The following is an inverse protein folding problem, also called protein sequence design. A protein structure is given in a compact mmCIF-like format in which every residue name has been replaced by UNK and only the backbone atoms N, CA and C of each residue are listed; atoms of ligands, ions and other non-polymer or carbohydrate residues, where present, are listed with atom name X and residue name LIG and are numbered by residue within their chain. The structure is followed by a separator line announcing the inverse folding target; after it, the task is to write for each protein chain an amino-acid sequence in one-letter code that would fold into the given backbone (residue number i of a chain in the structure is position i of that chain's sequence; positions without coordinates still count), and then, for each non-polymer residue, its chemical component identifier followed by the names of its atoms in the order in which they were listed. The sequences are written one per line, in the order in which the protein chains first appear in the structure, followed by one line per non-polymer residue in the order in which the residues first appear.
data_IF_919335878235
#
_entry.id   IF_919335878235
#
_cell.length_a   1.000
_cell.length_b   1.000
_cell.length_c   1.000
_cell.angle_alpha   90.00
_cell.angle_beta   90.00
_cell.angle_gamma   90.00
#
_symmetry.space_group_name_H-M   'P 1'
#
loop_
_entity.id
_entity.type
_entity.pdbx_description
1 polymer ?
#
# COMPACT_ATOMS: atom_id res chain seq x y z
N UNK A 1 63.66 2.17 7.76
CA UNK A 1 62.88 2.41 6.22
C UNK A 1 61.42 2.23 6.12
N UNK A 2 60.20 3.06 6.45
CA UNK A 2 58.78 2.63 6.49
C UNK A 2 58.13 2.56 5.12
N UNK A 3 57.46 1.63 4.71
CA UNK A 3 56.94 1.44 3.12
C UNK A 3 55.30 1.53 4.13
N UNK A 4 54.61 2.65 3.60
CA UNK A 4 53.34 2.60 3.77
C UNK A 4 52.82 2.30 2.42
N UNK A 5 51.37 2.03 3.35
CA UNK A 5 49.96 1.71 2.43
C UNK A 5 50.03 2.08 1.16
N UNK A 6 48.80 2.22 0.07
CA UNK A 6 47.89 2.83 -0.44
C UNK A 6 46.79 1.73 -1.39
N UNK A 7 46.01 1.08 -0.49
CA UNK A 7 45.03 0.31 -1.46
C UNK A 7 43.86 1.48 -1.65
N UNK A 8 44.05 1.70 -2.71
CA UNK A 8 42.70 2.50 -3.36
C UNK A 8 41.40 1.67 -3.27
N UNK A 9 40.19 1.62 -2.75
CA UNK A 9 38.91 1.16 -2.92
C UNK A 9 38.24 1.93 -3.55
N UNK A 10 38.53 1.87 -5.05
CA UNK A 10 37.34 1.89 -6.16
C UNK A 10 36.04 1.73 -5.93
N UNK A 11 35.31 2.32 -4.86
CA UNK A 11 33.55 1.85 -5.14
C UNK A 11 33.25 2.88 -6.58
N UNK A 12 32.77 1.64 -7.68
CA UNK A 12 32.42 1.69 -8.75
C UNK A 12 30.42 1.84 -8.05
N UNK A 13 30.24 2.96 -8.24
CA UNK A 13 28.37 3.26 -8.01
C UNK A 13 28.07 3.44 -9.27
N UNK A 14 27.74 1.94 -9.95
CA UNK A 14 26.85 1.89 -10.19
C UNK A 14 25.54 2.67 -10.50
N UNK A 15 25.12 3.56 -10.88
CA UNK A 15 23.63 3.99 -10.54
C UNK A 15 22.89 3.81 -11.95
N UNK A 16 22.22 2.39 -11.53
CA UNK A 16 21.01 1.85 -12.52
C UNK A 16 19.75 3.15 -12.28
N UNK A 17 20.05 4.06 -13.45
CA UNK A 17 18.60 5.05 -13.71
C UNK A 17 17.76 4.15 -14.13
N UNK A 18 16.71 3.46 -13.68
CA UNK A 18 15.06 3.23 -13.50
C UNK A 18 14.27 3.39 -15.00
N UNK A 19 14.69 3.37 -15.86
CA UNK A 19 13.41 4.03 -17.17
C UNK A 19 12.35 4.57 -16.90
N UNK A 20 12.12 5.53 -16.56
CA UNK A 20 10.88 5.89 -16.09
C UNK A 20 9.98 6.08 -17.33
N UNK A 21 8.63 5.50 -17.32
CA UNK A 21 7.36 5.57 -18.14
C UNK A 21 6.52 6.89 -17.69
N UNK A 22 6.61 7.52 -19.01
CA UNK A 22 5.74 8.98 -19.15
C UNK A 22 4.34 8.39 -18.40
N UNK A 23 3.62 8.80 -17.28
CA UNK A 23 2.28 8.69 -16.92
C UNK A 23 1.50 9.61 -17.69
N UNK A 24 0.64 9.21 -18.87
CA UNK A 24 -0.40 10.55 -19.22
C UNK A 24 -1.59 10.76 -17.65
N UNK A 25 -1.70 11.86 -18.33
CA UNK A 25 -2.71 12.93 -17.71
C UNK A 25 -4.33 12.20 -17.74
N UNK A 26 -4.63 11.33 -16.43
CA UNK A 26 -5.43 10.61 -15.91
C UNK A 26 -6.64 11.82 -15.56
N UNK A 27 -8.00 11.12 -16.59
CA UNK A 27 -9.36 11.51 -15.87
C UNK A 27 -10.17 10.77 -14.81
N UNK A 28 -10.12 12.11 -13.91
CA UNK A 28 -10.68 11.55 -12.50
C UNK A 28 -11.97 12.40 -12.25
N UNK A 29 -13.11 10.61 -12.22
CA UNK A 29 -14.31 11.36 -11.69
C UNK A 29 -14.12 11.50 -10.18
N UNK A 30 -14.53 12.69 -9.67
CA UNK A 30 -13.95 13.11 -7.98
C UNK A 30 -15.73 12.85 -7.12
N UNK A 31 -15.55 12.49 -6.09
CA UNK A 31 -16.96 12.59 -5.14
C UNK A 31 -16.35 13.21 -4.07
N UNK A 32 -16.95 14.17 -3.22
CA UNK A 32 -16.97 14.51 -1.76
C UNK A 32 -17.61 13.12 -1.17
N UNK A 33 -16.92 12.74 -0.42
CA UNK A 33 -17.45 11.42 0.53
C UNK A 33 -17.76 12.05 2.09
N UNK A 34 -16.78 12.84 2.78
CA UNK A 34 -16.61 13.36 3.83
C UNK A 34 -16.00 15.14 3.90
N UNK A 35 -15.75 15.67 4.76
CA UNK A 35 -15.52 16.75 5.15
C UNK A 35 -14.06 16.74 4.88
N UNK A 36 -12.62 16.68 4.47
CA UNK A 36 -11.27 16.10 4.74
C UNK A 36 -11.35 14.94 3.75
N UNK A 37 -12.53 14.22 3.56
CA UNK A 37 -12.38 12.81 2.78
C UNK A 37 -12.94 12.91 1.06
N UNK A 38 -12.22 12.32 0.00
CA UNK A 38 -12.60 12.70 -0.97
C UNK A 38 -12.58 11.32 -2.10
N UNK A 39 -13.58 10.62 -2.53
CA UNK A 39 -12.66 9.42 -3.23
C UNK A 39 -12.67 9.84 -5.27
N UNK A 40 -12.30 9.37 -5.49
CA UNK A 40 -11.76 9.59 -7.61
C UNK A 40 -11.64 8.44 -7.82
N UNK A 41 -12.10 8.19 -8.86
CA UNK A 41 -12.16 7.14 -9.92
C UNK A 41 -11.50 7.27 -11.41
N UNK A 42 -11.04 6.34 -12.09
CA UNK A 42 -10.62 6.18 -13.52
C UNK A 42 -10.25 4.75 -13.81
N UNK A 43 -10.84 5.09 -14.90
CA UNK A 43 -10.84 3.54 -16.30
C UNK A 43 -10.25 3.78 -17.58
N UNK A 44 -9.00 4.53 -17.28
CA UNK A 44 -8.18 4.87 -18.86
C UNK A 44 -8.52 3.54 -19.15
N UNK A 45 -8.42 3.51 -20.83
CA UNK A 45 -8.54 2.25 -21.50
C UNK A 45 -7.06 2.06 -22.27
N UNK A 46 -6.20 3.00 -22.14
CA UNK A 46 -4.67 2.59 -21.85
C UNK A 46 -3.78 3.41 -21.20
N UNK A 47 -3.48 2.64 -19.86
CA UNK A 47 -2.43 3.54 -18.84
C UNK A 47 -1.22 1.86 -19.10
N UNK A 48 -0.22 1.92 -19.06
CA UNK A 48 0.74 1.37 -19.53
C UNK A 48 0.93 -0.11 -20.97
N UNK A 49 -0.16 0.31 -21.55
CA UNK A 49 -0.08 -0.11 -22.68
C UNK A 49 -1.65 -1.45 -22.61
N UNK A 50 -2.83 -1.00 -21.33
CA UNK A 50 -3.31 -1.84 -21.07
C UNK A 50 -4.60 -1.46 -20.31
N UNK A 51 -5.62 -1.79 -20.42
CA UNK A 51 -6.79 -1.03 -19.77
C UNK A 51 -6.90 -1.36 -18.08
N UNK A 52 -7.14 -0.39 -17.15
CA UNK A 52 -7.20 -0.30 -15.92
C UNK A 52 -8.21 0.38 -15.15
N UNK A 53 -8.56 -0.01 -14.04
CA UNK A 53 -9.22 0.40 -13.06
C UNK A 53 -8.85 1.14 -11.97
N UNK A 54 -8.95 2.17 -11.79
CA UNK A 54 -8.44 2.81 -10.63
C UNK A 54 -9.24 3.74 -9.62
N UNK A 55 -8.99 3.62 -8.29
CA UNK A 55 -9.85 4.37 -6.94
C UNK A 55 -8.37 4.70 -6.27
N UNK A 56 -8.77 6.03 -5.67
CA UNK A 56 -8.01 6.79 -4.67
C UNK A 56 -9.35 7.16 -3.73
N UNK A 57 -9.19 6.91 -2.45
CA UNK A 57 -9.43 7.67 -1.49
C UNK A 57 -8.36 8.27 -1.10
N UNK A 58 -8.37 9.67 -1.18
CA UNK A 58 -7.64 11.51 -0.55
C UNK A 58 -8.26 11.46 0.92
N UNK A 59 -7.45 11.73 2.44
CA UNK A 59 -7.23 11.78 3.41
C UNK A 59 -6.65 12.90 3.39
N UNK A 60 -7.21 13.92 4.34
CA UNK A 60 -6.71 15.07 5.17
C UNK A 60 -6.53 14.84 6.32
N UNK A 61 -5.19 14.33 7.03
CA UNK A 61 -5.42 13.64 8.27
C UNK A 61 -5.58 14.56 9.36
N UNK A 62 -5.81 16.26 9.11
CA UNK A 62 -6.18 16.91 10.18
C UNK A 62 -7.57 17.01 10.22
N UNK A 63 -8.53 16.42 9.60
CA UNK A 63 -9.97 16.14 9.93
C UNK A 63 -10.29 14.87 9.28
N UNK A 64 -9.90 13.83 9.53
CA UNK A 64 -10.05 12.55 9.84
C UNK A 64 -9.35 11.69 10.37
N UNK A 65 -9.13 10.84 10.89
CA UNK A 65 -7.97 9.90 11.68
C UNK A 65 -8.21 8.36 10.82
N UNK A 66 -6.80 7.81 10.81
CA UNK A 66 -6.22 6.82 10.41
C UNK A 66 -6.15 5.81 10.89
N UNK A 67 -5.79 4.54 10.85
CA UNK A 67 -6.03 3.69 11.96
C UNK A 67 -5.82 2.34 11.30
N UNK A 68 -5.11 1.54 12.18
CA UNK A 68 -4.99 -0.42 11.89
C UNK A 68 -6.47 -0.92 12.50
N UNK A 69 -6.78 -1.76 11.67
CA UNK A 69 -8.21 -2.62 12.15
C UNK A 69 -7.47 -3.95 11.94
N UNK A 70 -7.96 -4.83 13.22
CA UNK A 70 -7.24 -6.29 12.69
C UNK A 70 -7.97 -7.35 13.36
N UNK A 71 -8.04 -8.43 13.06
CA UNK A 71 -8.05 -9.55 13.90
C UNK A 71 -7.16 -10.96 14.04
N UNK A 72 -6.81 -11.65 14.97
CA UNK A 72 -6.14 -12.45 14.93
C UNK A 72 -7.05 -13.97 15.01
N UNK A 73 -7.83 -14.08 14.84
CA UNK A 73 -8.55 -15.18 15.30
C UNK A 73 -9.44 -15.86 14.05
N UNK A 74 -10.07 -14.45 13.27
CA UNK A 74 -10.63 -14.81 12.03
C UNK A 74 -10.57 -13.58 11.30
N UNK A 75 -10.71 -14.03 10.01
CA UNK A 75 -10.51 -13.29 8.61
C UNK A 75 -11.93 -13.15 8.40
N UNK A 76 -11.80 -11.31 8.33
CA UNK A 76 -13.51 -10.85 7.87
C UNK A 76 -12.78 -9.86 6.74
N UNK A 77 -14.04 -9.57 5.54
CA UNK A 77 -14.33 -8.88 4.62
C UNK A 77 -13.55 -7.06 5.43
N UNK A 78 -12.92 -6.52 4.55
CA UNK A 78 -12.53 -5.45 4.13
C UNK A 78 -13.80 -4.83 4.67
N UNK A 79 -14.67 -4.36 3.66
CA UNK A 79 -16.28 -3.88 4.33
C UNK A 79 -16.56 -4.50 5.69
N UNK A 80 -16.78 -5.42 5.88
CA UNK A 80 -17.32 -5.98 6.90
C UNK A 80 -16.27 -5.40 8.32
N UNK A 81 -15.37 -5.28 8.37
CA UNK A 81 -14.46 -4.93 9.38
C UNK A 81 -14.50 -3.50 9.88
N UNK A 82 -14.28 -3.14 8.30
CA UNK A 82 -14.33 -1.35 8.43
C UNK A 82 -15.77 -0.77 8.99
N UNK A 83 -17.04 -1.38 8.50
CA UNK A 83 -18.31 -1.28 9.09
C UNK A 83 -18.83 -1.38 10.62
N UNK A 84 -18.38 -2.71 11.01
CA UNK A 84 -17.89 -2.85 12.26
C UNK A 84 -17.52 -1.96 13.59
N UNK A 85 -16.52 -1.47 12.97
CA UNK A 85 -15.74 -0.16 13.43
C UNK A 85 -16.40 1.18 13.08
N UNK A 86 -17.39 1.28 12.41
CA UNK A 86 -18.03 2.34 12.08
C UNK A 86 -16.81 3.13 11.13
N UNK A 87 -16.09 3.03 10.25
CA UNK A 87 -14.92 4.18 9.46
C UNK A 87 -16.01 4.15 8.65
N UNK A 88 -15.60 4.85 8.16
CA UNK A 88 -16.37 5.78 6.48
C UNK A 88 -15.27 5.15 5.35
N UNK A 89 -14.08 4.83 5.25
CA UNK A 89 -13.58 4.42 4.76
C UNK A 89 -12.42 2.93 4.58
N UNK A 90 -12.58 2.25 3.88
CA UNK A 90 -10.91 1.54 4.38
C UNK A 90 -10.25 0.40 3.42
N UNK A 91 -9.38 0.29 3.69
CA UNK A 91 -8.25 -0.65 2.56
C UNK A 91 -7.80 -1.75 2.99
N UNK A 92 -7.84 -2.93 2.61
CA UNK A 92 -6.79 -4.07 2.74
C UNK A 92 -5.10 -3.69 3.23
N UNK A 93 -4.85 -4.26 3.87
CA UNK A 93 -3.37 -3.64 4.71
C UNK A 93 -2.52 -5.15 4.43
N UNK A 94 -1.48 -5.52 5.61
CA UNK A 94 -0.30 -5.99 5.40
C UNK A 94 -1.49 -8.18 4.96
N UNK A 95 0.06 -8.69 4.79
CA UNK A 95 0.16 -9.69 4.47
C UNK A 95 -0.48 -10.50 5.38
N UNK A 96 -0.97 -12.17 5.11
CA UNK A 96 -1.87 -13.16 6.38
C UNK A 96 -1.56 -14.16 4.96
N UNK A 97 -1.66 -15.56 5.89
CA UNK A 97 -1.80 -16.69 5.92
C UNK A 97 -3.55 -17.34 5.45
N UNK A 98 -3.42 -17.27 3.94
CA UNK A 98 -5.20 -17.49 3.71
C UNK A 98 -5.66 -18.88 3.85
N UNK A 99 -4.85 -19.61 4.04
CA UNK A 99 -5.24 -21.15 4.67
C UNK A 99 -5.42 -21.24 6.17
N UNK A 100 -4.78 -20.77 7.42
CA UNK A 100 -4.32 -20.64 8.36
C UNK A 100 -5.62 -19.30 9.16
N UNK A 101 -5.82 -18.69 8.45
CA UNK A 101 -5.80 -17.34 9.16
C UNK A 101 -4.79 -16.01 9.85
N UNK A 102 -5.36 -14.74 9.99
CA UNK A 102 -3.77 -14.50 10.73
C UNK A 102 -2.86 -13.72 10.28
N UNK A 103 -2.34 -13.09 10.64
CA UNK A 103 -1.06 -12.00 9.97
C UNK A 103 -0.06 -12.53 10.08
N UNK A 104 0.42 -12.22 9.13
CA UNK A 104 2.10 -12.83 8.87
C UNK A 104 3.12 -11.90 8.60
N UNK A 105 2.73 -10.16 8.72
CA UNK A 105 3.68 -9.56 8.68
C UNK A 105 3.63 -8.48 10.36
N UNK A 106 4.68 -8.24 10.60
CA UNK A 106 5.09 -7.37 11.78
C UNK A 106 4.11 -6.26 12.54
N UNK A 107 3.67 -6.66 12.76
CA UNK A 107 2.71 -4.83 13.14
C UNK A 107 2.71 -4.80 14.93
N UNK A 108 2.07 -3.79 15.53
CA UNK A 108 1.79 -3.26 16.87
C UNK A 108 0.79 -2.13 16.73
N UNK A 109 0.07 -2.37 17.49
CA UNK A 109 -0.96 -1.58 17.97
C UNK A 109 -1.25 -1.20 19.55
N UNK A 110 -1.36 -0.01 19.30
CA UNK A 110 -1.39 0.67 20.61
C UNK A 110 -0.36 0.04 21.88
N UNK A 111 1.02 -0.14 21.32
CA UNK A 111 2.36 -0.51 21.62
C UNK A 111 2.28 -1.82 22.20
N UNK A 112 1.01 -2.72 21.93
CA UNK A 112 1.61 -4.19 21.94
C UNK A 112 1.79 -4.78 20.73
N UNK A 113 2.57 -5.14 20.33
CA UNK A 113 3.29 -6.00 19.42
C UNK A 113 2.41 -7.69 19.29
N UNK A 114 1.86 -7.25 18.02
CA UNK A 114 0.83 -8.68 17.82
C UNK A 114 1.37 -9.44 17.08
N UNK A 115 2.30 -9.24 16.17
CA UNK A 115 2.76 -10.12 15.50
C UNK A 115 4.28 -9.74 15.70
N UNK A 116 5.50 -10.50 15.87
CA UNK A 116 6.48 -10.35 16.06
C UNK A 116 7.69 -10.19 15.02
N UNK A 117 8.69 -9.46 14.85
CA UNK A 117 9.69 -9.27 13.72
C UNK A 117 10.38 -10.31 13.40
N UNK A 118 10.04 -11.70 14.30
CA UNK A 118 11.95 -12.73 14.79
C UNK A 118 10.30 -13.98 14.27
N UNK A 119 9.06 -13.68 13.87
CA UNK A 119 8.12 -14.24 13.77
C UNK A 119 7.84 -14.66 12.15
N UNK A 120 8.76 -14.05 11.04
CA UNK A 120 7.82 -13.80 10.16
C UNK A 120 9.00 -14.74 8.79
N UNK A 121 8.60 -15.52 8.33
CA UNK A 121 9.54 -16.74 7.35
C UNK A 121 10.07 -16.10 6.04
N UNK A 122 9.37 -14.82 5.64
CA UNK A 122 10.01 -13.96 4.57
C UNK A 122 10.13 -12.74 4.62
N UNK A 123 10.92 -12.36 4.61
CA UNK A 123 11.56 -10.55 5.02
C UNK A 123 11.69 -9.95 3.52
N UNK A 124 11.98 -10.62 2.36
CA UNK A 124 12.39 -10.07 1.03
C UNK A 124 11.42 -9.22 0.78
N UNK A 125 10.08 -9.14 0.99
CA UNK A 125 9.24 -8.14 0.37
C UNK A 125 8.59 -6.96 1.50
N UNK A 126 9.32 -7.27 2.44
CA UNK A 126 8.76 -6.66 4.25
C UNK A 126 9.90 -4.92 4.22
N UNK A 127 10.03 -4.33 3.07
CA UNK A 127 11.10 -3.24 3.08
C UNK A 127 10.89 -2.08 3.77
N UNK A 128 9.12 -1.74 4.02
CA UNK A 128 8.28 -0.36 4.14
C UNK A 128 7.61 -0.81 5.76
N UNK A 129 7.58 0.11 6.14
CA UNK A 129 6.71 0.56 7.24
C UNK A 129 5.80 1.62 7.30
N UNK A 130 4.50 1.60 7.48
CA UNK A 130 3.49 2.22 8.30
C UNK A 130 3.33 2.21 9.40
N UNK A 131 4.04 3.52 10.24
CA UNK A 131 3.64 4.41 11.25
C UNK A 131 2.63 5.00 11.64
N UNK A 132 1.81 4.46 12.72
CA UNK A 132 0.48 5.43 13.27
C UNK A 132 1.35 5.89 14.47
N UNK A 133 0.91 7.34 14.60
CA UNK A 133 1.27 8.07 15.90
C UNK A 133 -0.15 7.73 17.21
N UNK A 134 -0.81 7.18 17.09
CA UNK A 134 -1.77 6.73 17.63
C UNK A 134 -2.86 8.06 17.95
N UNK A 135 -2.46 9.03 17.35
CA UNK A 135 -3.77 10.27 17.26
C UNK A 135 -4.42 10.27 15.81
N UNK A 136 -4.02 9.21 15.32
CA UNK A 136 -5.00 9.17 13.93
C UNK A 136 -3.99 9.81 12.46
N UNK A 137 -2.91 9.95 12.46
CA UNK A 137 -1.62 9.87 11.59
C UNK A 137 -0.84 8.66 11.49
N UNK A 138 -0.40 9.27 10.21
CA UNK A 138 0.90 8.09 9.92
C UNK A 138 2.01 8.49 8.99
N UNK A 139 2.97 7.51 9.11
CA UNK A 139 4.12 8.13 8.32
C UNK A 139 4.41 6.71 7.42
N UNK A 140 5.64 6.37 6.78
CA UNK A 140 5.52 5.56 5.80
C UNK A 140 7.13 5.26 5.66
N UNK A 141 8.09 4.53 6.32
CA UNK A 141 9.46 4.63 6.55
C UNK A 141 10.30 3.34 6.01
N UNK A 142 11.45 3.79 5.73
CA UNK A 142 12.01 1.91 5.45
C UNK A 142 12.06 1.43 6.47
N UNK A 143 12.04 0.26 6.21
CA UNK A 143 12.35 -0.48 7.36
C UNK A 143 13.64 -0.77 8.04
N UNK A 144 14.40 -0.70 7.56
CA UNK A 144 15.86 -0.58 8.31
C UNK A 144 15.80 1.14 9.21
N UNK A 145 15.06 2.02 9.08
CA UNK A 145 15.27 3.25 9.86
C UNK A 145 14.23 3.15 11.12
N UNK A 146 15.22 1.88 11.84
CA UNK A 146 14.50 1.30 12.72
C UNK A 146 13.88 2.38 14.05
N UNK A 147 15.21 3.19 14.09
CA UNK A 147 14.67 4.27 15.86
C UNK A 147 13.51 5.25 15.40
N UNK A 148 12.47 5.40 14.12
CA UNK A 148 11.68 6.31 13.80
C UNK A 148 10.45 5.61 14.39
N UNK A 149 10.59 4.29 13.49
CA UNK A 149 9.19 3.85 13.66
C UNK A 149 8.85 2.85 15.25
N UNK A 150 9.96 2.58 15.47
CA UNK A 150 9.69 1.73 16.95
C UNK A 150 9.07 2.13 17.97
N UNK A 151 9.83 3.50 18.09
CA UNK A 151 9.05 4.27 19.19
C UNK A 151 7.80 4.69 18.91
N UNK A 152 7.03 3.80 17.90
CA UNK A 152 5.23 4.94 17.51
C UNK A 152 5.19 3.74 17.82
N UNK A 153 3.31 4.00 18.81
CA UNK A 153 2.58 2.76 19.32
C UNK A 153 1.95 1.45 18.48
N UNK A 154 1.76 2.73 17.06
CA UNK A 154 1.65 1.34 16.02
C UNK A 154 2.56 1.42 14.88
N UNK A 155 2.23 0.31 14.28
CA UNK A 155 3.04 -0.20 13.07
C UNK A 155 2.68 -1.07 11.92
N UNK A 156 2.77 -1.08 11.01
CA UNK A 156 2.49 -2.20 10.28
C UNK A 156 4.16 -2.29 9.03
N UNK A 157 4.31 -3.27 8.90
CA UNK A 157 5.52 -3.99 7.95
C UNK A 157 4.72 -4.39 7.00
N UNK A 158 4.82 -3.69 5.65
CA UNK A 158 4.62 -4.23 4.08
C UNK A 158 5.06 -3.86 3.29
N UNK A 159 5.15 -4.20 2.12
CA UNK A 159 6.14 -3.81 1.09
C UNK A 159 5.71 -4.55 -0.28
N UNK A 160 6.40 -4.37 -1.69
CA UNK A 160 7.51 -3.31 -1.39
C UNK A 160 7.54 -1.97 -0.88
N UNK A 161 8.49 -1.58 -0.51
CA UNK A 161 8.58 0.24 -0.50
C UNK A 161 9.02 0.47 -1.79
N UNK A 162 7.63 1.73 -2.52
CA UNK A 162 7.78 2.19 -3.63
C UNK A 162 8.48 3.76 -4.08
N UNK A 163 7.85 4.42 -2.87
CA UNK A 163 8.61 5.99 -2.84
C UNK A 163 9.26 6.58 -1.47
N UNK A 164 10.24 6.86 -1.19
CA UNK A 164 11.01 7.81 -0.20
C UNK A 164 11.28 8.82 -0.66
N UNK A 165 10.80 10.49 -0.06
CA UNK A 165 10.89 11.55 -0.24
C UNK A 165 10.78 11.37 -1.62
N UNK A 166 9.81 10.77 -2.66
CA UNK A 166 9.63 11.36 -3.97
C UNK A 166 11.09 10.51 -5.03
N UNK A 167 11.47 9.58 -4.33
CA UNK A 167 12.72 8.46 -4.70
C UNK A 167 12.06 7.27 -4.71
N UNK A 168 12.24 6.28 -5.92
CA UNK A 168 11.84 5.19 -5.82
C UNK A 168 13.13 4.66 -5.23
N UNK A 169 12.74 3.30 -4.61
CA UNK A 169 13.06 2.34 -3.97
C UNK A 169 13.43 1.27 -4.29
N UNK A 170 14.62 0.95 -4.46
CA UNK A 170 15.04 -0.61 -5.14
C UNK A 170 13.75 -1.99 -4.97
N UNK A 171 13.84 -2.78 -5.27
CA UNK A 171 12.53 -4.49 -4.59
C UNK A 171 13.14 -4.84 -5.44
N UNK A 172 13.32 -6.47 -4.91
CA UNK A 172 13.29 -7.34 -5.68
C UNK A 172 13.23 -7.63 -7.01
N UNK A 173 13.79 -7.95 -8.11
CA UNK A 173 13.83 -8.22 -9.42
C UNK A 173 13.42 -10.07 -9.60
N UNK A 174 11.56 -9.86 -9.47
CA UNK A 174 10.91 -11.70 -9.06
C UNK A 174 9.85 -11.31 -9.79
N UNK A 175 9.33 -12.77 -9.95
CA UNK A 175 7.88 -12.96 -10.69
C UNK A 175 6.88 -11.92 -9.86
N UNK A 176 6.72 -11.60 -8.72
CA UNK A 176 6.09 -10.95 -7.60
C UNK A 176 6.33 -9.22 -8.13
N UNK A 177 7.29 -9.18 -8.47
CA UNK A 177 7.52 -7.34 -8.74
C UNK A 177 7.24 -6.96 -10.13
N UNK A 178 7.62 -8.32 -11.16
CA UNK A 178 7.19 -8.07 -12.52
C UNK A 178 6.04 -8.37 -12.99
N UNK A 179 4.88 -9.46 -12.78
CA UNK A 179 3.53 -9.61 -13.04
C UNK A 179 2.70 -8.49 -12.67
N UNK A 180 1.68 -7.97 -13.60
CA UNK A 180 0.23 -7.49 -13.30
C UNK A 180 -0.51 -8.17 -12.41
N UNK A 181 -0.63 -7.62 -11.31
CA UNK A 181 -1.96 -7.95 -10.08
C UNK A 181 -2.55 -6.52 -9.90
N UNK A 182 -3.97 -7.32 -9.66
CA UNK A 182 -4.56 -6.19 -8.46
C UNK A 182 -3.66 -5.87 -7.26
N UNK A 183 -3.51 -4.39 -7.02
CA UNK A 183 -2.46 -3.87 -6.20
C UNK A 183 -3.29 -3.04 -4.85
N UNK A 184 -2.80 -2.82 -3.97
CA UNK A 184 -3.52 -1.52 -3.02
C UNK A 184 -2.33 -1.24 -2.11
N UNK A 185 -1.94 0.17 -2.20
CA UNK A 185 -1.15 1.36 -1.80
C UNK A 185 -1.31 2.38 -0.76
N UNK A 186 -0.64 2.39 0.03
CA UNK A 186 -0.80 3.83 0.77
C UNK A 186 0.58 4.45 0.11
N UNK A 187 -0.40 5.76 0.22
CA UNK A 187 0.90 7.23 -0.04
C UNK A 187 0.70 8.32 0.79
N UNK A 188 1.70 9.09 1.02
CA UNK A 188 1.58 10.28 1.42
C UNK A 188 2.04 11.27 0.69
N UNK A 189 1.55 12.02 0.45
CA UNK A 189 1.46 13.73 -0.32
C UNK A 189 2.46 15.15 0.10
N UNK A 190 3.29 15.84 -0.70
CA UNK A 190 4.10 16.96 0.13
C UNK A 190 2.90 17.64 1.03
N UNK A 191 1.73 17.69 0.30
CA UNK A 191 1.34 18.43 1.76
C UNK A 191 0.55 18.13 2.74
N UNK A 192 1.09 16.53 3.14
CA UNK A 192 0.20 16.34 4.31
C UNK A 192 -0.59 15.36 4.35
N UNK A 193 -1.11 15.54 2.67
CA UNK A 193 -2.51 14.33 2.66
C UNK A 193 -2.09 13.24 2.72
N UNK A 194 -2.99 11.86 2.96
CA UNK A 194 -2.77 10.60 2.87
C UNK A 194 -3.91 10.34 1.54
N UNK A 195 -3.19 8.91 0.83
CA UNK A 195 -4.03 8.42 -0.40
C UNK A 195 -4.18 7.06 -0.30
N UNK A 196 -4.87 6.41 -0.30
CA UNK A 196 -5.00 5.12 -0.59
C UNK A 196 -5.68 4.56 -2.10
N UNK A 197 -4.91 3.98 -2.39
CA UNK A 197 -5.08 3.53 -3.99
C UNK A 197 -5.53 1.64 -3.92
N UNK A 198 -6.65 1.88 -4.79
CA UNK A 198 -6.39 0.63 -5.30
C UNK A 198 -6.30 0.28 -7.26
N UNK A 199 -5.61 -0.79 -8.05
CA UNK A 199 -5.63 -0.72 -8.73
C UNK A 199 -6.49 -2.15 -9.19
N UNK A 200 -7.53 -2.43 -9.55
CA UNK A 200 -8.09 -3.77 -10.21
C UNK A 200 -6.78 -4.67 -11.04
N UNK A 201 -7.29 -5.78 -10.94
CA UNK A 201 -6.71 -6.63 -12.28
C UNK A 201 -6.55 -8.05 -12.42
N UNK A 202 -6.44 -9.03 -13.06
CA UNK A 202 -7.05 -10.21 -13.66
C UNK A 202 -8.04 -9.91 -14.19
N UNK A 203 -8.70 -9.02 -15.00
CA UNK A 203 -9.61 -9.26 -16.10
C UNK A 203 -9.42 -8.72 -17.32
N UNK A 204 -10.35 -8.58 -18.83
CA UNK A 204 -9.90 -7.72 -19.47
C UNK A 204 -10.21 -6.46 -19.33
N UNK A 205 -11.46 -5.85 -18.33
CA UNK A 205 -11.34 -4.61 -17.77
C UNK A 205 -10.51 -4.26 -17.02
N UNK A 206 -9.61 -5.03 -16.79
CA UNK A 206 -8.55 -4.13 -15.48
C UNK A 206 -7.46 -5.36 -15.72
N UNK A 207 -6.27 -5.06 -16.23
CA UNK A 207 -5.43 -5.89 -16.70
C UNK A 207 -4.22 -5.83 -15.19
N UNK A 208 -4.22 -4.91 -14.34
CA UNK A 208 -3.47 -4.40 -12.63
C UNK A 208 -2.30 -3.96 -13.39
N UNK A 209 -1.38 -3.99 -12.02
CA UNK A 209 -0.26 -3.40 -12.53
C UNK A 209 1.50 -3.72 -11.77
N UNK A 210 2.18 -3.79 -12.45
CA UNK A 210 3.57 -4.58 -12.22
C UNK A 210 3.48 -3.24 -10.54
N UNK A 211 4.44 -3.88 -10.31
CA UNK A 211 5.23 -2.97 -9.04
C UNK A 211 6.01 -1.82 -9.42
N UNK A 212 6.72 -1.81 -10.52
CA UNK A 212 7.36 -1.09 -11.12
C UNK A 212 5.77 0.31 -11.92
N UNK A 213 4.84 -0.56 -12.67
CA UNK A 213 4.14 -0.24 -13.02
C UNK A 213 3.34 1.09 -11.76
N UNK A 214 2.96 0.81 -10.93
CA UNK A 214 2.66 0.91 -9.60
C UNK A 214 3.86 2.40 -8.94
N UNK A 215 4.34 2.03 -9.04
CA UNK A 215 5.88 2.92 -8.36
C UNK A 215 5.53 4.25 -9.25
N UNK A 216 5.82 3.96 -10.69
CA UNK A 216 6.03 5.01 -11.48
C UNK A 216 3.94 5.97 -11.40
N UNK A 217 3.28 5.53 -11.44
CA UNK A 217 1.59 6.12 -10.94
C UNK A 217 1.59 6.95 -10.12
N UNK A 218 1.84 5.86 -8.99
CA UNK A 218 2.33 6.72 -7.46
C UNK A 218 2.92 8.20 -7.32
N UNK A 219 4.44 8.05 -8.37
CA UNK A 219 4.93 9.29 -8.32
C UNK A 219 4.61 10.32 -9.26
N UNK A 220 3.76 9.86 -10.41
CA UNK A 220 2.81 10.60 -11.49
C UNK A 220 1.80 11.18 -10.68
N UNK A 221 1.32 10.65 -9.60
CA UNK A 221 0.08 11.04 -8.88
C UNK A 221 0.55 12.35 -7.61
N UNK A 222 1.72 12.74 -7.79
CA UNK A 222 2.53 13.02 -6.63
C UNK A 222 2.90 12.69 -5.32
N UNK A 223 2.86 11.30 -4.81
CA UNK A 223 3.55 10.95 -3.42
C UNK A 223 4.35 11.47 -3.52
N UNK A 224 4.78 11.38 -2.37
CA UNK A 224 6.00 11.95 -1.32
C UNK A 224 6.58 10.27 -1.03
N UNK A 225 5.82 9.34 -0.13
CA UNK A 225 6.38 8.08 0.02
C UNK A 225 5.06 7.23 -0.12
N UNK A 226 5.36 6.13 -0.65
CA UNK A 226 4.52 5.25 -1.49
C UNK A 226 4.90 3.40 -0.65
N UNK A 227 4.07 3.25 -0.50
CA UNK A 227 4.43 1.89 0.24
C UNK A 227 3.26 0.42 -0.40
N UNK A 228 3.77 -0.46 -1.07
CA UNK A 228 2.45 -1.42 -1.56
C UNK A 228 2.15 -2.27 0.18
N UNK A 229 0.97 -2.26 -0.40
CA UNK A 229 -0.13 -3.17 -0.05
C UNK A 229 -0.27 -4.60 0.41
N UNK A 230 -0.56 -5.53 0.73
CA UNK A 230 -1.12 -6.95 0.08
C UNK A 230 -2.15 -6.68 -1.26
N UNK A 231 -2.10 -7.43 -2.26
CA UNK A 231 -2.28 -7.42 -3.32
C UNK A 231 -3.41 -8.82 -3.92
N UNK A 232 -4.06 -8.91 -5.21
CA UNK A 232 -4.87 -10.13 -5.93
C UNK A 232 -6.22 -9.59 -5.25
N UNK A 233 -6.45 -10.78 -4.65
CA UNK A 233 -7.22 -10.68 -4.01
C UNK A 233 -8.10 -10.54 -2.76
N UNK A 234 -7.14 -10.11 -2.15
CA UNK A 234 -7.23 -9.16 -1.00
C UNK A 234 -7.54 -7.45 -1.20
N UNK A 235 -7.58 -7.34 -2.67
CA UNK A 235 -7.14 -5.60 -3.18
C UNK A 235 -8.77 -4.95 -2.73
N UNK A 236 -8.94 -4.74 -2.09
CA UNK A 236 -10.37 -3.88 -2.03
C UNK A 236 -10.48 -2.55 -0.66
N UNK A 237 -11.45 -1.66 -1.80
CA UNK A 237 -11.46 -0.20 -0.92
C UNK A 237 -13.14 -0.24 -1.00
N UNK A 238 -13.15 0.11 0.55
CA UNK A 238 -14.87 0.23 0.76
C UNK A 238 -14.72 1.77 1.38
N UNK A 239 -15.93 2.69 1.39
CA UNK A 239 -16.72 3.35 1.10
C UNK A 239 -17.80 3.40 2.13
N UNK A 240 -18.48 3.67 3.03
CA UNK A 240 -19.36 3.96 3.79
C UNK A 240 -20.47 4.60 2.84
N UNK A 241 -21.96 4.24 2.53
CA UNK A 241 -22.45 4.57 1.92
C UNK A 241 -22.68 4.23 0.06
N UNK A 242 -21.72 3.87 -0.30
CA UNK A 242 -20.76 3.39 -1.61
C UNK A 242 -20.45 2.06 -1.56
N UNK A 243 -20.49 1.27 -0.50
CA UNK A 243 -19.87 -0.43 -0.26
C UNK A 243 -18.75 -0.21 -0.84
N UNK A 244 -18.27 -1.67 -1.55
CA UNK A 244 -17.13 -1.73 -2.12
C UNK A 244 -16.64 -1.04 -3.58
N UNK A 245 -15.90 -0.15 -3.93
CA UNK A 245 -16.11 0.66 -4.76
C UNK A 245 -14.53 0.57 -6.31
N UNK A 246 -13.91 -0.47 -5.67
CA UNK A 246 -13.29 -0.96 -6.76
C UNK A 246 -13.91 -2.40 -7.39
N UNK A 247 -13.42 -3.04 -8.36
CA UNK A 247 -13.58 -4.57 -8.49
C UNK A 247 -12.68 -6.13 -8.39
N UNK A 248 -12.79 -6.39 -7.08
CA UNK A 248 -12.01 -7.24 -6.36
C UNK A 248 -12.21 -8.60 -6.84
N UNK A 249 -10.84 -9.10 -7.00
CA UNK A 249 -10.91 -10.40 -7.84
C UNK A 249 -11.16 -11.92 -7.51
N UNK A 250 -11.41 -12.16 -6.76
CA UNK A 250 -11.46 -13.75 -6.19
C UNK A 250 -12.55 -14.40 -6.48
N UNK A 251 -14.00 -13.51 -6.88
CA UNK A 251 -14.65 -14.29 -7.65
C UNK A 251 -14.44 -14.44 -9.21
N UNK A 252 -13.69 -13.81 -10.12
CA UNK A 252 -13.64 -13.50 -10.83
C UNK A 252 -14.14 -12.75 -12.09
N UNK A 253 -14.86 -11.98 -11.25
CA UNK A 253 -16.55 -10.91 -11.85
C UNK A 253 -15.52 -9.91 -11.88
N UNK A 254 -15.94 -9.18 -12.81
CA UNK A 254 -15.67 -7.23 -12.81
C UNK A 254 -16.92 -6.68 -12.49
N UNK A 255 -17.08 -7.43 -10.87
CA UNK A 255 -18.20 -6.43 -9.82
C UNK A 255 -17.75 -6.39 -8.71
N UNK A 256 -18.29 -5.68 -8.01
CA UNK A 256 -17.89 -5.28 -6.50
C UNK A 256 -18.03 -6.74 -5.04
N UNK A 257 -18.46 -8.24 -5.55
CA UNK A 257 -18.38 -8.64 -4.83
C UNK A 257 -17.79 -9.96 -4.05
N UNK A 258 -16.56 -9.60 -4.87
CA UNK A 258 -15.32 -10.96 -5.35
C UNK A 258 -14.79 -10.25 -4.03
N UNK A 259 -14.81 -9.65 -3.08
CA UNK A 259 -13.87 -9.55 -2.21
C UNK A 259 -13.38 -10.75 -0.85
N UNK A 260 -12.60 -10.40 -0.65
CA UNK A 260 -10.92 -11.91 0.13
C UNK A 260 -11.20 -11.35 1.62
N UNK A 261 -11.52 -12.27 2.34
CA UNK A 261 -11.42 -11.96 3.70
C UNK A 261 -9.96 -11.75 4.52
N UNK A 262 -9.80 -10.96 4.55
CA UNK A 262 -8.12 -10.37 5.48
C UNK A 262 -8.16 -10.50 7.14
N UNK A 263 -6.69 -10.94 7.25
CA UNK A 263 -6.33 -10.12 8.60
C UNK A 263 -6.24 -8.99 9.17
N UNK A 264 -6.08 -8.02 8.45
CA UNK A 264 -6.08 -6.23 8.95
C UNK A 264 -6.48 -5.50 7.58
N UNK A 265 -7.12 -4.19 8.00
CA UNK A 265 -7.22 -3.07 6.95
C UNK A 265 -6.65 -1.62 7.77
N UNK A 266 -6.43 -0.77 7.10
CA UNK A 266 -6.43 0.68 7.41
C UNK A 266 -7.58 0.82 7.38
N UNK A 267 -8.32 1.42 8.03
CA UNK A 267 -9.62 2.34 8.51
C UNK A 267 -8.88 3.91 8.81
N UNK A 268 -10.71 4.76 7.76
CA UNK A 268 -10.98 6.30 8.21
C UNK A 268 -12.02 6.49 8.82
N UNK A 269 -12.03 7.16 9.77
CA UNK A 269 -13.00 8.20 10.63
C UNK A 269 -13.28 9.64 10.09
#
# INVERSE_FOLDING_TARGET
MKTGFTLALLFVATAFFAQFSAVPKLHWQSRKVAEGLRWRSAHPADLFGSRQNLNLLVIQPRKRRIDLLWRQDTLLKTSEMADKARAIGAINAGFFNTKKGGSVTPFRDRGNDVVKEKQTGNREILEGVIAFDGFGRLGVYAAEDSLTWQAMPGFLFTGPLLLLDGRPQPFEDNSFTKTRHPRSCLCTLGNGKVMLLTADGRNDEAQGLSIQELTDLTRSLGCKNAINLDGGGSTTLWIRGQGVVNRPSDNKQFDAEGERSVANVIGVW
#
